data_IF_207118078545
#
_entry.id   IF_207118078545
#
_cell.length_a   1.000
_cell.length_b   1.000
_cell.length_c   1.000
_cell.angle_alpha   90.00
_cell.angle_beta   90.00
_cell.angle_gamma   90.00
#
_symmetry.space_group_name_H-M   'P 1'
#
loop_
_entity.id
_entity.type
_entity.pdbx_description
1 polymer ?
#
# COMPACT_ATOMS: atom_id res chain seq x y z
N UNK A 1 -10.92 -0.13 -2.07
CA UNK A 1 -11.60 1.21 -2.68
C UNK A 1 -10.86 2.77 -1.69
N UNK A 2 -10.86 3.80 -2.46
CA UNK A 2 -10.13 4.66 -1.88
C UNK A 2 -10.51 5.36 -1.00
N UNK A 3 -9.77 6.02 0.08
CA UNK A 3 -10.52 7.15 1.13
C UNK A 3 -11.89 8.21 0.72
N UNK A 4 -12.68 8.09 1.60
CA UNK A 4 -13.77 9.50 1.23
C UNK A 4 -12.79 10.41 0.79
N UNK A 5 -13.59 11.18 0.15
CA UNK A 5 -12.42 12.35 -0.74
C UNK A 5 -11.55 12.66 -1.65
N UNK A 6 -10.86 11.47 -1.86
CA UNK A 6 -9.97 10.93 -2.72
C UNK A 6 -10.20 11.84 -4.00
N UNK A 7 -8.85 12.88 -3.77
CA UNK A 7 -8.51 12.76 -5.32
C UNK A 7 -7.44 12.84 -6.12
N UNK A 8 -6.69 12.20 -6.95
CA UNK A 8 -5.58 12.24 -7.48
C UNK A 8 -4.72 13.40 -7.37
N UNK A 9 -3.16 13.25 -7.08
CA UNK A 9 -2.26 14.03 -7.28
C UNK A 9 -1.85 14.34 -9.07
N UNK A 10 -0.78 14.64 -9.59
CA UNK A 10 -0.84 15.20 -11.12
C UNK A 10 0.09 13.67 -11.46
N UNK A 11 -0.34 12.56 -10.85
CA UNK A 11 0.02 11.40 -11.28
C UNK A 11 -0.90 10.60 -11.38
N UNK A 12 -1.88 10.84 -12.11
CA UNK A 12 -3.36 10.73 -11.62
C UNK A 12 -3.69 9.08 -11.06
N UNK A 13 -2.43 7.97 -12.41
CA UNK A 13 -2.67 6.75 -12.83
C UNK A 13 -1.58 5.64 -11.59
N UNK A 14 -1.27 6.72 -10.80
CA UNK A 14 -0.34 5.94 -9.45
C UNK A 14 -1.46 5.08 -8.70
N UNK A 15 -2.25 5.33 -8.35
CA UNK A 15 -3.58 5.15 -7.15
C UNK A 15 -4.79 4.24 -8.06
N UNK A 16 -5.64 4.77 -8.53
CA UNK A 16 -7.22 4.75 -9.50
C UNK A 16 -6.65 3.20 -9.34
N UNK A 17 -5.71 2.63 -10.39
CA UNK A 17 -6.06 1.87 -11.59
C UNK A 17 -5.77 0.49 -10.36
N UNK A 18 -4.97 0.87 -9.16
CA UNK A 18 -5.21 -0.01 -7.90
C UNK A 18 -6.38 -0.76 -7.33
N UNK A 19 -7.44 0.36 -7.30
CA UNK A 19 -8.66 0.54 -6.40
C UNK A 19 -9.90 -0.79 -6.61
N UNK A 20 -9.77 -1.83 -5.48
CA UNK A 20 -10.43 -3.07 -5.75
C UNK A 20 -9.72 -3.84 -5.74
N UNK A 21 -8.60 -4.52 -6.66
CA UNK A 21 -8.15 -5.59 -7.23
C UNK A 21 -6.35 -5.74 -6.38
N UNK A 22 -6.11 -4.58 -5.64
CA UNK A 22 -4.88 -4.77 -4.89
C UNK A 22 -5.00 -5.15 -3.50
N UNK A 23 -3.77 -5.69 -2.75
CA UNK A 23 -4.09 -5.59 -0.89
C UNK A 23 -3.45 -4.77 -0.56
N UNK A 24 -3.39 -3.82 0.83
CA UNK A 24 -2.51 -3.19 1.41
C UNK A 24 -1.45 -3.75 2.14
N UNK A 25 -0.70 -3.47 2.03
CA UNK A 25 0.61 -3.31 3.52
C UNK A 25 1.17 -2.24 3.71
N UNK A 26 1.66 -2.48 4.68
CA UNK A 26 1.90 -1.14 5.63
C UNK A 26 3.27 -1.23 6.32
N UNK A 27 3.51 -0.28 7.13
CA UNK A 27 4.79 -0.09 7.78
C UNK A 27 6.43 -0.53 7.35
N UNK A 28 6.48 -0.44 5.75
CA UNK A 28 7.40 -0.86 5.07
C UNK A 28 8.33 -1.85 5.26
N UNK A 29 9.71 -2.52 4.55
CA UNK A 29 10.17 -3.44 5.01
C UNK A 29 11.85 -2.86 4.91
N UNK A 30 13.01 -3.74 5.34
CA UNK A 30 14.19 -3.30 5.65
C UNK A 30 14.97 -2.52 4.66
N UNK A 31 14.17 -2.71 3.27
CA UNK A 31 15.03 -1.71 1.81
C UNK A 31 14.25 -0.82 1.67
N UNK A 32 12.90 -0.30 2.42
CA UNK A 32 12.65 1.06 2.46
C UNK A 32 13.12 2.02 2.64
N UNK A 33 13.47 3.08 2.07
CA UNK A 33 14.16 4.48 2.32
C UNK A 33 13.27 5.19 3.95
N UNK A 34 13.91 5.70 4.71
CA UNK A 34 13.03 6.02 5.96
C UNK A 34 12.33 6.92 5.42
N UNK A 35 12.32 8.05 5.20
CA UNK A 35 11.90 8.90 4.29
C UNK A 35 10.32 8.96 3.72
N UNK A 36 10.20 7.51 3.10
CA UNK A 36 8.94 6.83 2.90
C UNK A 36 8.54 6.40 3.40
N UNK A 37 8.72 5.86 5.07
CA UNK A 37 8.04 5.22 6.00
C UNK A 37 7.20 6.15 7.09
N UNK A 38 5.82 6.18 6.70
CA UNK A 38 4.85 6.97 7.55
C UNK A 38 3.57 6.41 7.63
N UNK A 39 2.96 6.93 8.96
CA UNK A 39 1.56 6.13 8.96
C UNK A 39 0.74 6.58 8.09
N UNK A 40 0.64 7.20 6.93
CA UNK A 40 -0.39 7.58 5.69
C UNK A 40 0.26 6.33 4.44
N UNK A 41 1.53 6.35 4.23
CA UNK A 41 1.82 5.52 2.91
C UNK A 41 1.07 3.89 2.95
N UNK A 42 0.42 4.19 2.07
CA UNK A 42 -0.32 2.50 1.74
C UNK A 42 0.55 2.34 0.41
N UNK A 43 1.81 0.80 0.42
CA UNK A 43 1.78 -0.03 -0.65
C UNK A 43 0.82 -1.14 -0.64
N UNK A 44 0.96 -1.15 -2.14
CA UNK A 44 -0.34 -2.32 -2.60
C UNK A 44 0.39 -3.07 -3.82
N UNK A 45 -0.35 -4.58 -3.73
CA UNK A 45 0.25 -5.47 -5.09
C UNK A 45 -1.09 -6.46 -4.92
N UNK A 46 -0.96 -7.11 -6.35
CA UNK A 46 -1.63 -8.33 -6.36
C UNK A 46 -1.73 -9.20 -5.01
N UNK A 47 -2.71 -9.96 -4.18
CA UNK A 47 -2.13 -11.12 -3.44
C UNK A 47 -1.63 -12.15 -3.56
N UNK A 48 -1.43 -12.67 -5.17
CA UNK A 48 -0.96 -14.33 -5.86
C UNK A 48 0.83 -13.74 -5.57
N UNK A 49 1.29 -11.99 -5.22
CA UNK A 49 2.66 -12.00 -5.27
C UNK A 49 3.31 -11.88 -4.05
N UNK A 50 4.69 -12.61 -4.51
CA UNK A 50 5.21 -13.81 -3.33
C UNK A 50 6.96 -13.27 -3.55
N UNK A 51 6.91 -12.48 -4.77
CA UNK A 51 8.58 -11.92 -5.04
C UNK A 51 8.71 -10.00 -4.06
N UNK A 52 7.89 -10.00 -3.47
CA UNK A 52 8.05 -8.44 -2.83
C UNK A 52 8.43 -8.93 -1.10
N UNK A 53 8.79 -7.82 -0.47
CA UNK A 53 8.83 -8.07 0.30
C UNK A 53 7.85 -7.63 1.72
N UNK A 54 7.24 -9.07 1.93
CA UNK A 54 6.22 -8.61 2.39
C UNK A 54 5.83 -9.49 3.78
N UNK A 55 5.53 -9.08 4.90
CA UNK A 55 5.43 -10.08 6.08
C UNK A 55 3.92 -9.92 6.56
N UNK A 56 3.38 -10.80 7.87
CA UNK A 56 2.37 -11.63 8.86
C UNK A 56 2.15 -10.66 9.94
N UNK A 57 1.43 -9.47 10.61
CA UNK A 57 1.18 -9.19 11.90
C UNK A 57 0.21 -9.88 12.37
N UNK A 58 -0.31 -10.31 13.12
CA UNK A 58 -1.99 -10.55 13.89
C UNK A 58 -2.42 -9.82 14.56
N UNK A 59 -3.84 -9.76 14.37
CA UNK A 59 -4.87 -8.95 15.16
C UNK A 59 -5.88 -9.69 15.81
N UNK A 60 -6.35 -9.24 17.05
CA UNK A 60 -7.06 -9.99 17.53
C UNK A 60 -8.20 -8.90 17.91
N UNK A 61 -9.39 -9.40 17.89
CA UNK A 61 -10.80 -7.99 18.41
C UNK A 61 -10.96 -8.50 19.91
#
# INVERSE_FOLDING_TARGET
>A
LPYPGFSPDAYREYSEPAFGTRKVLRGGAWITRGRMVDNAYRNFFGPDRRDIFAGFRTAAV
#
